data_IF_463671369465
#
_entry.id   IF_463671369465
#
_cell.length_a   1.000
_cell.length_b   1.000
_cell.length_c   1.000
_cell.angle_alpha   90.00
_cell.angle_beta   90.00
_cell.angle_gamma   90.00
#
_symmetry.space_group_name_H-M   'P 1'
#
loop_
_entity.id
_entity.type
_entity.pdbx_description
1 polymer ?
#
# COMPACT_ATOMS: atom_id res chain seq x y z
N UNK A 1 87.60 7.35 -33.25
CA UNK A 1 87.71 5.85 -34.02
C UNK A 1 86.41 5.32 -33.50
N UNK A 2 85.36 5.38 -34.50
CA UNK A 2 84.93 4.40 -35.32
C UNK A 2 84.42 2.93 -34.68
N UNK A 3 83.14 2.66 -34.71
CA UNK A 3 82.10 3.09 -35.54
C UNK A 3 81.10 2.01 -34.89
N UNK A 4 79.49 2.18 -35.40
CA UNK A 4 78.31 1.99 -35.81
C UNK A 4 76.97 1.46 -34.98
N UNK A 5 75.76 1.48 -34.95
CA UNK A 5 75.29 1.70 -36.13
C UNK A 5 74.08 1.56 -35.89
N UNK A 6 72.85 2.40 -36.14
CA UNK A 6 71.30 2.25 -36.50
C UNK A 6 70.53 1.19 -35.04
N UNK A 7 69.14 2.03 -34.91
CA UNK A 7 67.94 2.34 -35.76
C UNK A 7 66.69 2.79 -35.48
N UNK A 8 66.70 4.05 -35.90
CA UNK A 8 65.03 5.05 -36.05
C UNK A 8 64.36 5.54 -35.02
N UNK A 9 64.30 6.59 -34.32
CA UNK A 9 63.80 7.72 -35.06
C UNK A 9 62.06 7.65 -35.52
N UNK A 10 61.13 8.83 -35.14
CA UNK A 10 61.06 9.73 -34.32
C UNK A 10 59.20 10.33 -34.23
N UNK A 11 58.92 10.85 -32.82
CA UNK A 11 59.28 11.95 -32.81
C UNK A 11 58.04 12.59 -33.75
N UNK A 12 56.85 13.37 -33.34
CA UNK A 12 56.35 14.58 -33.47
C UNK A 12 55.53 14.89 -34.70
N UNK A 13 53.74 15.18 -35.08
CA UNK A 13 53.49 16.62 -35.00
C UNK A 13 51.78 16.16 -34.87
N UNK A 14 51.61 17.34 -34.65
CA UNK A 14 50.17 18.10 -34.17
C UNK A 14 49.40 18.09 -35.11
N UNK A 15 47.81 18.15 -35.43
CA UNK A 15 46.84 18.52 -35.19
C UNK A 15 45.69 18.66 -37.16
N UNK A 16 44.80 19.02 -37.34
CA UNK A 16 44.00 19.65 -38.09
C UNK A 16 43.32 17.62 -38.82
N UNK A 17 41.72 17.70 -39.15
CA UNK A 17 40.70 19.06 -39.12
C UNK A 17 39.85 18.18 -40.08
N UNK A 18 38.33 17.74 -39.44
CA UNK A 18 37.26 17.91 -40.62
C UNK A 18 36.55 16.18 -40.40
N UNK A 19 35.35 15.89 -40.37
CA UNK A 19 34.51 15.38 -41.18
C UNK A 19 34.20 14.39 -42.27
N UNK A 20 34.05 13.39 -42.23
CA UNK A 20 32.73 12.99 -42.98
C UNK A 20 32.27 11.54 -43.19
N UNK A 21 31.13 11.01 -42.17
CA UNK A 21 29.71 9.94 -41.82
C UNK A 21 30.40 8.78 -43.36
N UNK A 22 30.44 7.97 -42.24
CA UNK A 22 29.55 6.72 -42.05
C UNK A 22 28.65 6.14 -40.91
N UNK A 23 27.43 6.38 -41.09
CA UNK A 23 26.64 6.34 -39.68
C UNK A 23 25.40 4.63 -39.80
N UNK A 24 25.79 3.94 -39.03
CA UNK A 24 24.79 2.48 -38.81
C UNK A 24 25.13 2.11 -38.04
N UNK A 25 25.11 2.51 -36.66
CA UNK A 25 23.89 1.99 -35.63
C UNK A 25 23.87 1.18 -35.42
N UNK A 26 24.65 0.23 -34.81
CA UNK A 26 24.14 -1.31 -33.43
C UNK A 26 23.65 -0.73 -32.07
N UNK A 27 22.71 0.20 -31.94
CA UNK A 27 22.00 0.53 -30.69
C UNK A 27 22.27 -0.84 -29.99
N UNK A 28 23.59 -1.24 -28.90
CA UNK A 28 23.84 -1.39 -27.64
C UNK A 28 22.64 -0.65 -26.99
N UNK A 29 20.86 -1.38 -26.52
CA UNK A 29 19.98 -0.68 -26.00
C UNK A 29 20.76 -1.00 -24.51
N UNK A 30 20.96 0.04 -23.89
CA UNK A 30 21.34 0.15 -22.42
C UNK A 30 20.52 -0.23 -21.59
N UNK A 31 20.06 -1.10 -21.06
CA UNK A 31 18.95 -1.50 -20.61
C UNK A 31 18.58 -1.09 -18.94
N UNK A 32 19.57 -0.39 -18.88
CA UNK A 32 19.34 0.57 -17.55
C UNK A 32 18.47 2.12 -17.81
N UNK A 33 17.71 1.98 -19.63
CA UNK A 33 17.17 3.43 -19.58
C UNK A 33 15.51 3.15 -19.64
N UNK A 34 15.29 1.70 -19.06
CA UNK A 34 13.99 1.66 -18.32
C UNK A 34 14.00 0.91 -17.04
N UNK A 35 14.06 2.09 -15.62
CA UNK A 35 13.67 1.73 -14.62
C UNK A 35 12.37 1.80 -14.51
N UNK A 36 11.64 0.80 -15.09
CA UNK A 36 10.07 0.28 -14.84
C UNK A 36 10.04 0.00 -12.94
N UNK A 37 9.75 1.27 -12.43
CA UNK A 37 9.52 1.59 -10.95
C UNK A 37 8.82 -0.11 -10.25
N UNK A 38 8.30 -0.65 -10.77
CA UNK A 38 7.44 -1.75 -10.56
C UNK A 38 7.65 -3.30 -10.32
N UNK A 39 9.01 -3.28 -9.30
CA UNK A 39 9.15 -4.35 -8.54
C UNK A 39 10.30 -3.64 -7.69
N UNK A 40 10.50 -3.99 -6.39
CA UNK A 40 11.47 -4.16 -5.34
C UNK A 40 12.36 -3.90 -5.46
N UNK A 41 13.12 -2.94 -5.38
CA UNK A 41 14.55 -2.33 -4.37
C UNK A 41 13.92 -2.60 -2.85
N UNK A 42 14.62 -3.56 -2.36
CA UNK A 42 14.40 -3.55 -1.25
C UNK A 42 15.21 -2.99 -0.11
N UNK A 43 14.94 -1.69 -0.74
CA UNK A 43 14.87 -0.71 0.65
C UNK A 43 13.56 -0.35 1.21
N UNK A 44 13.31 -0.35 2.05
CA UNK A 44 12.35 -0.41 3.43
C UNK A 44 13.18 0.63 4.51
N UNK A 45 14.17 1.07 4.54
CA UNK A 45 14.77 1.68 5.08
C UNK A 45 14.29 3.14 5.61
N UNK A 46 13.19 3.72 4.44
CA UNK A 46 12.57 5.08 4.55
C UNK A 46 11.54 5.39 4.08
N UNK A 47 10.55 4.21 3.56
CA UNK A 47 9.22 4.58 3.62
C UNK A 47 8.44 4.37 4.85
N UNK A 48 7.66 5.31 4.58
CA UNK A 48 6.15 5.69 5.57
C UNK A 48 5.45 5.11 5.63
N UNK A 49 4.72 4.05 6.69
CA UNK A 49 3.65 3.03 5.79
C UNK A 49 2.35 3.93 7.01
N UNK A 50 1.48 3.83 6.56
CA UNK A 50 0.34 3.83 7.85
C UNK A 50 -0.11 2.57 8.38
N UNK A 51 -0.36 2.66 9.55
CA UNK A 51 -0.69 1.35 10.41
C UNK A 51 -2.05 1.63 11.25
N UNK A 52 -2.70 1.00 10.90
CA UNK A 52 -4.62 0.77 11.73
C UNK A 52 -4.47 -0.12 12.74
N UNK A 53 -4.09 0.52 13.99
CA UNK A 53 -4.30 -0.51 15.25
C UNK A 53 -5.83 -0.23 16.03
N UNK A 54 -6.45 -1.58 15.96
CA UNK A 54 -7.48 -1.35 16.49
C UNK A 54 -8.13 -1.48 17.86
N UNK A 55 -8.80 -1.56 18.54
CA UNK A 55 -8.78 -1.91 20.33
C UNK A 55 -9.42 -3.23 20.27
N UNK A 56 -10.02 -3.67 19.06
CA UNK A 56 -10.94 -4.91 19.50
C UNK A 56 -11.07 -5.27 18.15
N UNK A 57 -11.26 -6.31 17.43
CA UNK A 57 -11.60 -7.15 15.98
C UNK A 57 -12.70 -7.83 16.28
N UNK A 58 -13.40 -7.54 17.09
CA UNK A 58 -14.65 -8.70 17.41
C UNK A 58 -15.65 -7.88 18.45
N UNK A 59 -16.96 -7.69 18.02
CA UNK A 59 -18.18 -7.57 19.34
C UNK A 59 -19.29 -7.98 18.99
N UNK A 60 -19.35 -8.76 20.51
CA UNK A 60 -20.66 -9.59 20.30
C UNK A 60 -21.63 -8.89 21.52
N UNK A 61 -22.78 -8.51 20.65
CA UNK A 61 -23.99 -7.28 21.12
C UNK A 61 -24.84 -8.36 21.93
N UNK A 62 -25.19 -9.43 22.52
CA UNK A 62 -25.67 -10.45 23.13
C UNK A 62 -27.00 -10.67 23.07
N UNK A 63 -27.84 -10.54 23.68
CA UNK A 63 -29.00 -10.40 23.43
C UNK A 63 -29.76 -9.03 22.98
N UNK A 64 -30.21 -9.18 21.94
CA UNK A 64 -30.88 -8.46 20.89
C UNK A 64 -32.78 -8.48 20.50
N UNK A 65 -33.19 -7.35 20.99
CA UNK A 65 -34.63 -7.78 20.61
C UNK A 65 -35.14 -7.84 19.21
N UNK A 66 -35.93 -8.72 18.72
CA UNK A 66 -36.36 -8.64 17.11
C UNK A 66 -36.96 -6.85 16.82
N UNK A 67 -36.47 -6.66 15.57
CA UNK A 67 -36.67 -5.24 15.48
C UNK A 67 -35.78 -4.09 15.54
N UNK A 68 -34.69 -4.01 16.78
CA UNK A 68 -33.78 -3.37 17.30
C UNK A 68 -32.76 -3.23 15.97
N UNK A 69 -32.22 -1.73 15.89
CA UNK A 69 -30.91 -1.59 15.87
C UNK A 69 -29.64 -1.77 16.26
N UNK A 70 -28.99 -2.32 16.69
CA UNK A 70 -27.79 -2.21 17.73
C UNK A 70 -26.06 -1.45 16.97
N UNK A 71 -25.87 -0.47 17.49
CA UNK A 71 -24.50 -0.72 16.82
C UNK A 71 -23.34 -0.31 17.59
N UNK A 72 -22.25 -0.59 17.41
CA UNK A 72 -20.77 -0.65 17.79
C UNK A 72 -19.99 -0.30 17.03
N UNK A 73 -19.01 0.88 17.83
CA UNK A 73 -18.21 1.61 16.89
C UNK A 73 -16.99 0.85 17.35
N UNK A 74 -15.61 0.24 16.31
CA UNK A 74 -14.60 -0.20 16.43
C UNK A 74 -13.82 1.14 16.23
N UNK A 75 -12.81 1.91 17.40
CA UNK A 75 -12.56 2.15 17.86
C UNK A 75 -10.68 1.93 17.06
N UNK A 76 -9.60 3.02 16.55
CA UNK A 76 -8.71 2.75 15.75
C UNK A 76 -7.92 4.17 15.85
N UNK A 77 -6.76 3.40 15.90
CA UNK A 77 -5.49 4.77 15.98
C UNK A 77 -4.61 4.35 14.64
N UNK A 78 -4.39 5.50 13.88
CA UNK A 78 -3.21 5.31 13.06
C UNK A 78 -2.03 5.16 13.67
N UNK A 79 -1.50 4.47 14.05
CA UNK A 79 0.55 4.13 14.80
C UNK A 79 1.06 4.52 13.51
N UNK A 80 1.33 4.34 12.49
CA UNK A 80 1.85 4.92 11.37
C UNK A 80 2.55 6.00 11.42
N UNK A 81 3.86 5.85 10.54
CA UNK A 81 4.03 7.20 9.72
C UNK A 81 3.85 7.54 8.99
N UNK A 82 2.75 7.22 8.02
CA UNK A 82 1.74 8.19 7.10
C UNK A 82 0.52 8.18 6.92
N UNK A 83 -0.19 9.34 6.42
CA UNK A 83 -1.81 9.29 6.52
C UNK A 83 -2.18 7.68 5.79
N UNK A 84 -3.29 7.41 6.84
CA UNK A 84 -4.09 6.10 6.81
C UNK A 84 -5.22 6.77 6.01
N UNK A 85 -5.59 5.50 4.97
CA UNK A 85 -7.05 5.67 3.86
C UNK A 85 -7.84 4.01 3.85
N UNK A 86 -9.30 4.38 4.26
CA UNK A 86 -9.73 3.26 4.20
C UNK A 86 -10.72 3.57 2.85
N UNK A 87 -10.21 3.06 1.87
CA UNK A 87 -10.90 2.72 0.30
C UNK A 87 -12.30 2.06 0.85
N UNK A 88 -12.71 1.10 1.71
CA UNK A 88 -14.06 0.61 1.64
C UNK A 88 -14.03 -0.25 2.96
N UNK A 89 -15.55 -0.47 3.24
CA UNK A 89 -15.68 -0.82 4.50
C UNK A 89 -17.18 -1.88 3.62
N UNK A 90 -16.96 -3.13 3.31
CA UNK A 90 -18.00 -3.86 3.28
C UNK A 90 -18.32 -5.20 4.19
N UNK A 91 -19.74 -5.08 4.44
CA UNK A 91 -20.43 -6.56 5.10
C UNK A 91 -20.78 -7.71 4.13
N UNK A 92 -21.11 -8.48 4.83
CA UNK A 92 -21.49 -9.47 3.90
C UNK A 92 -22.75 -9.81 3.36
N UNK A 93 -23.81 -9.24 4.15
CA UNK A 93 -25.21 -9.08 4.47
C UNK A 93 -25.61 -7.83 3.67
N UNK A 94 -26.45 -7.33 3.61
CA UNK A 94 -27.42 -6.24 3.89
C UNK A 94 -28.20 -5.75 4.86
N UNK A 95 -28.16 -6.60 5.60
CA UNK A 95 -28.48 -6.69 7.18
C UNK A 95 -27.58 -5.74 8.23
N UNK A 96 -26.55 -5.11 7.50
CA UNK A 96 -25.45 -4.82 8.33
C UNK A 96 -24.53 -3.78 7.61
N UNK A 97 -24.78 -1.90 8.24
CA UNK A 97 -24.33 -1.05 7.31
C UNK A 97 -23.23 -0.09 8.22
N UNK A 98 -22.05 -0.47 7.49
CA UNK A 98 -20.95 0.41 7.33
C UNK A 98 -21.13 2.05 7.61
N UNK A 99 -20.63 2.30 8.13
CA UNK A 99 -19.96 4.06 8.40
C UNK A 99 -18.77 4.15 8.56
N UNK A 100 -17.72 5.27 7.72
CA UNK A 100 -16.29 5.18 8.52
C UNK A 100 -15.92 6.37 7.54
N UNK A 101 -15.08 6.98 8.20
CA UNK A 101 -14.16 8.16 8.25
C UNK A 101 -13.54 7.84 6.64
N UNK A 102 -13.83 9.03 5.23
CA UNK A 102 -13.69 9.39 4.20
C UNK A 102 -12.29 10.16 3.89
N UNK A 103 -12.05 11.17 4.72
CA UNK A 103 -10.53 11.39 4.90
C UNK A 103 -9.72 10.61 4.83
N UNK A 104 -8.70 11.43 5.12
CA UNK A 104 -7.09 10.80 5.72
C UNK A 104 -6.89 11.15 7.36
N UNK A 105 -6.63 9.87 7.79
CA UNK A 105 -6.34 9.70 8.97
C UNK A 105 -4.91 9.52 9.38
N UNK A 106 -4.73 11.03 9.97
CA UNK A 106 -2.85 11.44 10.09
C UNK A 106 -2.62 10.29 11.11
N UNK A 107 -0.59 10.62 10.90
CA UNK A 107 0.28 9.70 12.62
C UNK A 107 -0.35 10.01 13.80
N UNK A 108 -0.64 9.39 14.71
CA UNK A 108 -1.43 9.66 16.02
C UNK A 108 -2.97 10.27 15.91
N UNK A 109 -3.74 10.24 14.78
CA UNK A 109 -5.11 10.95 15.23
C UNK A 109 -6.06 9.22 15.19
N UNK A 110 -6.57 9.44 16.18
CA UNK A 110 -7.84 8.52 16.69
C UNK A 110 -9.35 8.48 15.44
N UNK A 111 -10.04 7.60 15.16
CA UNK A 111 -10.97 7.61 14.34
C UNK A 111 -11.98 6.15 14.84
N UNK A 112 -12.95 6.03 14.23
CA UNK A 112 -13.91 4.74 14.48
C UNK A 112 -14.42 4.53 12.91
N UNK A 113 -14.48 2.93 12.82
CA UNK A 113 -15.72 2.46 12.26
C UNK A 113 -16.90 2.16 12.92
N UNK A 114 -18.28 2.81 12.53
CA UNK A 114 -19.37 2.65 13.22
C UNK A 114 -20.02 1.20 12.40
N UNK A 115 -20.20 0.21 12.93
CA UNK A 115 -20.91 -1.47 12.55
C UNK A 115 -23.06 -1.14 12.85
N UNK A 116 -23.51 -0.81 11.85
CA UNK A 116 -25.04 -1.10 12.46
C UNK A 116 -25.99 -2.50 12.24
N UNK A 117 -26.23 -2.81 12.89
CA UNK A 117 -26.97 -4.20 12.40
C UNK A 117 -28.54 -4.00 12.42
N UNK A 118 -28.83 -4.27 11.75
CA UNK A 118 -30.25 -4.34 11.32
C UNK A 118 -31.07 -5.70 11.71
N UNK A 119 -32.15 -6.14 12.94
CA UNK A 119 -32.55 -7.17 13.44
C UNK A 119 -33.92 -7.87 12.82
N UNK A 120 -34.06 -6.87 12.39
CA UNK A 120 -35.87 -7.18 11.74
C UNK A 120 -35.51 -8.26 10.84
N UNK A 121 -36.92 -9.65 11.27
CA UNK A 121 -37.15 -10.43 10.48
C UNK A 121 -36.18 -11.65 10.44
N UNK A 122 -34.79 -11.10 11.28
CA UNK A 122 -34.27 -12.35 11.62
C UNK A 122 -33.83 -12.77 12.73
N UNK A 123 -34.52 -13.71 13.39
CA UNK A 123 -34.51 -14.25 15.05
C UNK A 123 -33.47 -15.23 14.59
N UNK A 124 -32.68 -15.38 16.38
CA UNK A 124 -31.27 -16.72 16.25
C UNK A 124 -30.15 -16.03 16.27
N UNK A 125 -29.51 -16.60 16.35
CA UNK A 125 -27.72 -16.45 16.31
C UNK A 125 -27.65 -15.83 15.06
N UNK A 126 -26.87 -14.25 15.13
CA UNK A 126 -26.10 -14.11 14.42
C UNK A 126 -24.63 -14.37 14.48
N UNK A 127 -23.97 -14.27 13.51
CA UNK A 127 -22.49 -13.82 12.94
C UNK A 127 -22.14 -12.99 11.93
N UNK A 128 -21.55 -12.30 11.70
CA UNK A 128 -21.05 -11.19 10.30
C UNK A 128 -19.71 -10.22 10.11
N UNK A 129 -19.18 -10.88 9.53
CA UNK A 129 -17.73 -10.54 9.03
C UNK A 129 -17.77 -9.64 7.92
N UNK A 130 -17.11 -7.99 8.35
CA UNK A 130 -17.16 -6.51 7.80
C UNK A 130 -15.48 -6.61 7.27
N UNK A 131 -15.07 -6.57 5.99
CA UNK A 131 -14.02 -6.54 5.65
C UNK A 131 -13.57 -5.06 5.65
N UNK A 132 -12.62 -4.60 6.02
CA UNK A 132 -12.25 -3.30 5.68
C UNK A 132 -10.66 -2.60 4.99
N UNK A 133 -10.88 -2.12 3.96
CA UNK A 133 -9.90 -2.04 3.01
C UNK A 133 -9.36 -0.86 2.74
N UNK A 134 -7.99 -0.79 3.23
CA UNK A 134 -7.47 0.41 3.39
C UNK A 134 -5.59 0.36 3.06
N UNK A 135 -5.21 1.49 2.78
CA UNK A 135 -3.48 1.43 2.40
C UNK A 135 -2.67 0.92 3.87
N UNK A 136 -2.77 0.04 4.18
CA UNK A 136 -1.88 -0.70 4.95
C UNK A 136 -1.60 -1.89 4.57
N UNK A 137 -0.52 -2.43 4.97
CA UNK A 137 0.07 -3.82 5.28
C UNK A 137 -0.34 -5.16 6.49
N UNK A 138 -1.11 -6.06 6.09
CA UNK A 138 -2.15 -6.44 5.09
C UNK A 138 -2.85 -5.25 4.86
N UNK A 139 -3.49 -5.50 3.26
CA UNK A 139 -4.56 -4.53 2.96
C UNK A 139 -5.64 -4.18 3.34
N UNK A 140 -6.29 -5.70 3.89
CA UNK A 140 -7.94 -6.12 4.32
C UNK A 140 -7.09 -6.19 6.39
N UNK A 141 -8.47 -5.94 6.54
CA UNK A 141 -8.74 -6.38 8.23
C UNK A 141 -10.40 -6.75 8.09
N UNK A 142 -10.50 -8.02 8.85
CA UNK A 142 -11.64 -8.03 9.25
C UNK A 142 -12.24 -7.89 10.94
N UNK A 143 -13.62 -7.27 10.85
CA UNK A 143 -14.14 -6.84 11.81
C UNK A 143 -15.26 -8.38 11.60
N UNK A 144 -15.55 -8.83 13.03
CA UNK A 144 -16.72 -9.60 13.69
C UNK A 144 -17.56 -8.90 13.96
N UNK A 145 -19.19 -9.02 14.05
CA UNK A 145 -20.22 -8.64 15.54
C UNK A 145 -21.22 -9.65 15.28
N UNK A 146 -21.35 -10.21 16.62
CA UNK A 146 -22.08 -11.61 16.94
C UNK A 146 -23.62 -11.15 18.03
N UNK A 147 -24.33 -12.03 17.92
CA UNK A 147 -25.16 -11.78 18.90
C UNK A 147 -26.18 -13.00 18.54
N UNK A 148 -27.46 -12.57 19.67
CA UNK A 148 -28.96 -13.54 19.62
C UNK A 148 -30.09 -12.47 19.33
N UNK A 149 -30.61 -12.68 18.40
CA UNK A 149 -31.93 -12.25 18.42
C UNK A 149 -32.99 -13.36 18.83
N UNK A 150 -33.76 -12.36 19.67
CA UNK A 150 -34.95 -13.43 20.47
C UNK A 150 -36.31 -12.36 20.38
#
# INVERSE_FOLDING_TARGET
MKELFFLFIAFNVLCFGCNQSVDQNKDEVNGNLVQNPATLSGDTAGRKFPVMSLETLEHDFGKVNEGDKVTYNFNFVNTGKAPLLISNVKASCGCTTPDWPKNLIQPGENSSIKIQYDSKGRPGEFKKGIVVTANTYPNNTTLKISGVVF
#
